data_IF_640660182891
#
_entry.id   IF_640660182891
#
_cell.length_a   1.000
_cell.length_b   1.000
_cell.length_c   1.000
_cell.angle_alpha   90.00
_cell.angle_beta   90.00
_cell.angle_gamma   90.00
#
_symmetry.space_group_name_H-M   'P 1'
#
loop_
_entity.id
_entity.type
_entity.pdbx_description
1 polymer ?
#
# COMPACT_ATOMS: atom_id res chain seq x y z
N UNK A 1 -47.63 42.26 -9.63
CA UNK A 1 -47.20 41.31 -10.51
C UNK A 1 -45.97 41.39 -11.22
N UNK A 2 -44.71 40.58 -10.37
CA UNK A 2 -43.97 40.50 -10.27
C UNK A 2 -43.36 39.69 -11.27
N UNK A 3 -42.48 39.83 -12.24
CA UNK A 3 -42.25 38.42 -13.49
C UNK A 3 -41.29 38.58 -13.14
N UNK A 4 -40.90 36.65 -12.63
CA UNK A 4 -39.77 35.63 -12.58
C UNK A 4 -38.96 36.21 -13.73
N UNK A 5 -37.45 36.62 -13.52
CA UNK A 5 -36.55 36.01 -14.90
C UNK A 5 -36.24 34.51 -14.62
N UNK A 6 -36.19 33.92 -15.50
CA UNK A 6 -35.43 32.66 -15.60
C UNK A 6 -34.24 32.46 -15.16
N UNK A 7 -33.11 31.89 -14.76
CA UNK A 7 -32.20 31.83 -15.00
C UNK A 7 -31.51 31.63 -16.08
N UNK A 8 -30.79 31.83 -16.63
CA UNK A 8 -29.85 31.51 -18.11
C UNK A 8 -28.89 30.69 -17.63
N UNK A 9 -28.85 29.58 -17.97
CA UNK A 9 -27.84 28.45 -18.05
C UNK A 9 -26.98 28.96 -18.97
N UNK A 10 -25.34 28.97 -18.71
CA UNK A 10 -24.11 28.90 -19.11
C UNK A 10 -23.80 28.42 -20.38
N UNK A 11 -24.25 28.15 -21.74
CA UNK A 11 -23.69 27.65 -23.11
C UNK A 11 -22.84 27.58 -23.15
N UNK A 12 -21.75 26.19 -23.31
CA UNK A 12 -20.64 25.99 -24.13
C UNK A 12 -19.69 24.89 -23.09
N UNK A 13 -19.52 23.87 -23.38
CA UNK A 13 -18.33 23.80 -22.25
C UNK A 13 -17.02 24.14 -23.03
N UNK A 14 -16.28 24.59 -21.97
CA UNK A 14 -15.02 25.00 -22.50
C UNK A 14 -14.29 24.04 -23.12
N UNK A 15 -13.60 24.41 -24.22
CA UNK A 15 -12.67 23.73 -25.23
C UNK A 15 -11.67 23.36 -24.49
N UNK A 16 -11.23 22.09 -24.25
CA UNK A 16 -10.70 21.59 -23.83
C UNK A 16 -9.07 21.88 -24.62
N UNK A 17 -8.54 22.60 -24.68
CA UNK A 17 -7.21 22.71 -25.18
C UNK A 17 -6.65 21.45 -25.16
N UNK A 18 -6.26 20.69 -26.56
CA UNK A 18 -5.11 19.66 -25.97
C UNK A 18 -3.61 20.44 -25.65
N UNK A 19 -2.88 20.04 -24.48
CA UNK A 19 -1.96 20.12 -24.04
C UNK A 19 -1.19 19.66 -24.93
N UNK A 20 -0.54 20.54 -25.53
CA UNK A 20 0.53 20.35 -26.86
C UNK A 20 1.68 19.84 -26.54
N UNK A 21 2.20 18.46 -25.95
CA UNK A 21 3.34 18.38 -25.39
C UNK A 21 3.71 16.89 -26.08
N UNK A 22 3.95 16.60 -27.16
CA UNK A 22 4.46 15.52 -27.99
C UNK A 22 5.11 14.60 -27.04
N UNK A 23 4.52 13.37 -26.30
CA UNK A 23 5.10 12.20 -25.60
C UNK A 23 6.42 12.00 -25.93
N UNK A 24 7.44 12.65 -24.81
CA UNK A 24 8.87 12.65 -25.07
C UNK A 24 8.91 10.83 -24.96
N UNK A 25 8.83 10.42 -25.86
CA UNK A 25 9.42 9.07 -25.40
C UNK A 25 10.73 8.64 -24.93
N UNK A 26 10.36 8.30 -23.52
CA UNK A 26 11.73 8.05 -22.92
C UNK A 26 11.79 6.59 -23.21
N UNK A 27 13.25 6.36 -23.55
CA UNK A 27 13.65 5.21 -23.98
C UNK A 27 13.24 4.73 -22.68
N UNK A 28 13.18 3.00 -22.77
CA UNK A 28 13.20 1.87 -21.95
C UNK A 28 14.12 2.06 -20.66
N UNK A 29 15.42 2.26 -20.56
CA UNK A 29 16.43 2.43 -19.93
C UNK A 29 16.68 4.00 -19.10
N UNK A 30 15.73 4.92 -19.37
CA UNK A 30 15.91 6.53 -18.63
C UNK A 30 15.68 5.98 -17.37
N UNK A 31 14.80 5.53 -16.76
CA UNK A 31 13.90 5.30 -15.43
C UNK A 31 15.04 4.73 -14.92
N UNK A 32 15.47 3.44 -14.87
CA UNK A 32 16.57 2.80 -13.87
C UNK A 32 17.88 3.87 -13.85
N UNK A 33 17.98 4.84 -14.36
CA UNK A 33 19.16 5.76 -13.90
C UNK A 33 18.83 6.57 -12.75
N UNK A 34 17.66 6.90 -12.54
CA UNK A 34 16.86 7.37 -11.02
C UNK A 34 17.14 7.39 -10.02
N UNK A 35 17.07 5.61 -10.10
CA UNK A 35 16.97 4.74 -8.69
C UNK A 35 18.18 3.74 -8.17
N UNK A 36 19.29 4.07 -9.42
CA UNK A 36 20.61 2.54 -9.07
C UNK A 36 20.06 1.67 -10.03
N UNK A 37 20.93 0.75 -9.36
CA UNK A 37 20.53 -0.98 -9.78
C UNK A 37 19.49 -1.11 -8.23
N UNK A 38 18.72 -0.73 -8.14
CA UNK A 38 17.64 -0.96 -6.95
C UNK A 38 16.99 -1.86 -7.57
N UNK A 39 16.81 -3.35 -6.82
CA UNK A 39 15.91 -4.29 -7.16
C UNK A 39 14.37 -3.45 -7.70
N UNK A 40 13.88 -4.34 -8.91
CA UNK A 40 12.14 -3.70 -9.44
C UNK A 40 11.67 -3.97 -7.72
N UNK A 41 10.24 -3.54 -7.75
CA UNK A 41 9.05 -3.57 -7.18
C UNK A 41 8.93 -5.23 -7.29
N UNK A 42 9.01 -5.65 -6.59
CA UNK A 42 8.44 -6.98 -5.73
C UNK A 42 6.46 -7.46 -6.49
N UNK A 43 7.01 -8.72 -6.96
CA UNK A 43 5.20 -9.19 -8.01
C UNK A 43 4.47 -10.01 -7.33
N UNK A 44 3.61 -9.59 -7.00
CA UNK A 44 2.64 -9.88 -5.92
C UNK A 44 2.65 -11.27 -7.03
N UNK A 45 2.27 -12.51 -6.40
CA UNK A 45 1.70 -14.09 -6.89
C UNK A 45 0.48 -14.50 -6.37
N UNK A 46 0.04 -15.37 -7.17
CA UNK A 46 -1.31 -15.99 -6.60
C UNK A 46 -0.74 -17.10 -5.17
N UNK A 47 0.38 -17.64 -5.31
CA UNK A 47 0.98 -18.37 -4.48
C UNK A 47 1.47 -17.43 -3.40
N UNK A 48 1.51 -16.14 -3.30
CA UNK A 48 1.96 -15.27 -1.81
C UNK A 48 0.88 -15.29 -0.85
N UNK A 49 -0.96 -15.50 -1.13
CA UNK A 49 -1.57 -16.04 -0.31
C UNK A 49 -2.24 -14.48 0.79
N UNK A 50 -1.75 -13.30 -0.47
CA UNK A 50 -1.43 -11.92 0.43
C UNK A 50 -3.31 -12.29 1.01
N UNK A 51 -3.14 -11.63 2.38
CA UNK A 51 -4.50 -11.14 2.94
C UNK A 51 -5.28 -12.32 3.61
N UNK A 52 -4.81 -13.87 3.10
CA UNK A 52 -5.70 -15.08 3.00
C UNK A 52 -5.11 -15.42 4.81
N UNK A 53 -5.92 -16.40 5.20
CA UNK A 53 -6.06 -17.19 7.06
C UNK A 53 -6.70 -16.44 7.67
N UNK A 54 -6.22 -16.52 8.94
CA UNK A 54 -6.91 -16.21 10.04
C UNK A 54 -6.72 -14.69 10.81
N UNK A 55 -6.80 -13.97 11.49
CA UNK A 55 -6.23 -13.35 12.30
C UNK A 55 -5.02 -13.12 12.69
N UNK A 56 -4.28 -14.15 13.70
CA UNK A 56 -3.28 -14.67 13.92
C UNK A 56 -2.09 -14.43 12.89
N UNK A 57 -2.51 -14.92 11.31
CA UNK A 57 -1.96 -15.26 10.57
C UNK A 57 -0.95 -13.93 10.14
N UNK A 58 -2.29 -13.08 9.86
CA UNK A 58 -2.05 -11.36 9.59
C UNK A 58 -1.08 -11.08 10.07
N UNK A 59 -1.59 -10.98 11.37
CA UNK A 59 -1.02 -10.22 12.98
C UNK A 59 0.75 -11.17 12.25
N UNK A 60 0.66 -11.96 12.00
CA UNK A 60 2.28 -12.80 12.38
C UNK A 60 3.17 -12.17 11.00
N UNK A 61 2.22 -11.87 9.47
CA UNK A 61 2.84 -11.79 8.30
C UNK A 61 3.34 -10.12 8.84
N UNK A 62 2.09 -9.59 9.18
CA UNK A 62 2.18 -7.90 9.69
C UNK A 62 3.65 -7.51 10.11
N UNK A 63 3.62 -8.23 11.42
CA UNK A 63 4.79 -8.28 12.42
C UNK A 63 6.12 -8.68 11.91
N UNK A 64 6.01 -9.74 10.97
CA UNK A 64 7.66 -10.04 10.22
C UNK A 64 7.55 -9.32 9.47
N UNK A 65 7.11 -8.51 8.58
CA UNK A 65 6.74 -7.49 7.57
C UNK A 65 7.95 -6.30 7.97
N UNK A 66 7.39 -6.01 9.39
CA UNK A 66 7.87 -4.81 9.95
C UNK A 66 9.04 -4.71 10.45
N UNK A 67 9.09 -6.09 11.24
CA UNK A 67 11.31 -6.23 11.33
C UNK A 67 11.63 -6.73 10.34
N UNK A 68 11.09 -7.23 8.95
CA UNK A 68 12.34 -7.53 8.27
C UNK A 68 12.48 -5.87 7.33
N UNK A 69 11.48 -4.76 7.30
CA UNK A 69 11.79 -3.98 6.97
C UNK A 69 12.82 -2.45 8.09
N UNK A 70 12.85 -2.86 9.11
CA UNK A 70 13.44 -2.14 10.08
C UNK A 70 15.31 -3.15 9.87
N UNK A 71 15.30 -4.38 9.86
CA UNK A 71 16.49 -4.70 9.85
C UNK A 71 17.50 -4.16 8.16
N UNK A 72 16.34 -4.66 7.31
CA UNK A 72 16.82 -4.04 5.85
C UNK A 72 17.30 -2.28 6.39
N UNK A 73 16.27 -1.80 6.40
CA UNK A 73 16.74 -0.14 7.18
C UNK A 73 17.79 -0.18 8.03
N UNK A 74 17.92 -0.24 8.67
CA UNK A 74 19.21 -0.51 9.97
C UNK A 74 20.68 -0.74 9.11
N UNK A 75 20.56 -1.87 8.29
CA UNK A 75 21.62 -2.14 6.92
C UNK A 75 21.70 -1.30 6.37
N UNK A 76 20.90 0.01 6.15
CA UNK A 76 21.34 0.83 5.11
C UNK A 76 21.87 -0.17 3.41
N UNK A 77 20.52 -0.99 2.93
CA UNK A 77 20.72 -1.65 1.81
C UNK A 77 19.52 -2.18 1.16
N UNK A 78 19.68 -2.22 0.08
CA UNK A 78 17.93 -2.97 -0.62
C UNK A 78 18.14 -4.33 0.13
N UNK A 79 16.28 -4.16 0.00
CA UNK A 79 16.00 -5.92 0.12
C UNK A 79 16.35 -6.91 -0.75
N UNK A 80 17.09 -8.10 -0.19
CA UNK A 80 17.11 -9.16 -1.19
C UNK A 80 15.16 -9.51 -1.33
N UNK A 81 15.36 -10.29 -2.91
CA UNK A 81 13.60 -11.02 -2.79
C UNK A 81 12.90 -12.01 -2.20
N UNK A 82 13.54 -12.65 -1.01
CA UNK A 82 12.89 -13.27 -0.14
C UNK A 82 12.44 -12.19 0.78
N UNK A 83 13.36 -11.11 1.21
CA UNK A 83 12.61 -9.67 2.03
C UNK A 83 11.50 -9.23 1.35
N UNK A 84 11.64 -8.75 -0.03
CA UNK A 84 10.61 -7.96 -0.58
C UNK A 84 9.56 -9.12 -0.70
N UNK A 85 9.37 -10.37 -0.89
CA UNK A 85 8.14 -11.51 -0.28
C UNK A 85 7.61 -11.24 1.00
N UNK A 86 8.72 -11.38 1.61
CA UNK A 86 7.82 -11.46 2.90
C UNK A 86 7.05 -9.96 3.41
N UNK A 87 8.00 -8.67 3.03
CA UNK A 87 7.39 -7.35 3.33
C UNK A 87 6.17 -7.14 2.65
N UNK A 88 5.70 -7.91 1.21
CA UNK A 88 4.74 -7.68 0.56
C UNK A 88 3.49 -8.91 1.43
N UNK A 89 3.45 -9.48 1.90
CA UNK A 89 2.86 -10.02 3.17
C UNK A 89 2.28 -8.83 3.96
N UNK A 90 2.49 -7.69 4.06
CA UNK A 90 1.67 -7.06 5.12
C UNK A 90 0.48 -6.51 4.51
N UNK A 91 -0.46 -6.90 5.48
CA UNK A 91 -1.74 -6.66 4.84
C UNK A 91 -2.78 -5.24 5.21
N UNK A 92 -1.99 -4.35 6.26
CA UNK A 92 -2.90 -3.40 7.36
C UNK A 92 -3.13 -3.77 8.22
N UNK A 93 -3.54 -3.25 9.12
CA UNK A 93 -4.40 -3.26 10.71
C UNK A 93 -5.60 -3.46 10.49
N UNK A 94 -6.52 -3.28 9.53
CA UNK A 94 -7.51 -3.37 9.15
C UNK A 94 -8.39 -4.84 9.76
N UNK A 95 -9.24 -5.07 10.49
CA UNK A 95 -9.97 -6.35 11.35
C UNK A 95 -9.23 -6.58 12.56
N UNK A 96 -7.86 -5.95 12.75
CA UNK A 96 -6.83 -6.80 13.45
C UNK A 96 -7.19 -6.14 14.88
N UNK A 97 -8.60 -5.37 15.37
CA UNK A 97 -8.39 -4.90 16.77
C UNK A 97 -8.58 -5.00 18.32
N UNK A 98 -8.28 -6.84 18.29
CA UNK A 98 -7.58 -7.13 19.30
C UNK A 98 -6.17 -6.55 19.53
N UNK A 99 -5.43 -6.46 18.76
CA UNK A 99 -3.96 -5.76 18.67
C UNK A 99 -4.34 -4.46 19.83
N UNK A 100 -5.01 -3.78 19.68
CA UNK A 100 -5.40 -2.43 20.38
C UNK A 100 -5.76 -2.14 21.56
N UNK A 101 -7.07 -3.70 21.44
CA UNK A 101 -7.90 -3.54 22.79
C UNK A 101 -7.30 -4.21 24.09
N UNK A 102 -7.26 -3.39 24.94
CA UNK A 102 -6.31 -3.30 26.22
C UNK A 102 -6.89 -4.99 27.35
N UNK A 103 -8.21 -5.25 26.77
CA UNK A 103 -8.83 -6.22 27.46
C UNK A 103 -8.55 -7.52 26.46
N UNK A 104 -7.75 -7.41 25.58
CA UNK A 104 -7.38 -8.84 24.72
C UNK A 104 -6.23 -9.91 25.30
N UNK A 105 -6.78 -10.80 26.29
CA UNK A 105 -6.14 -11.97 27.10
C UNK A 105 -5.44 -13.22 25.76
N UNK A 106 -5.24 -12.92 24.50
CA UNK A 106 -4.91 -13.90 23.90
C UNK A 106 -3.39 -13.44 23.88
N UNK A 107 -2.02 -14.65 24.02
CA UNK A 107 -0.89 -14.62 23.72
C UNK A 107 -0.32 -13.89 22.98
N UNK A 108 -0.70 -14.52 21.67
CA UNK A 108 -0.43 -13.72 20.46
C UNK A 108 -0.27 -12.23 20.05
N UNK A 109 -1.41 -11.86 20.70
CA UNK A 109 -1.82 -10.22 20.72
C UNK A 109 -1.00 -9.90 21.42
N UNK A 110 -0.98 -9.99 22.66
CA UNK A 110 -0.23 -9.43 24.04
C UNK A 110 1.69 -9.12 23.27
N UNK A 111 2.17 -10.66 23.29
CA UNK A 111 3.32 -10.79 22.52
C UNK A 111 3.52 -10.01 21.02
N UNK A 112 2.69 -9.90 20.28
CA UNK A 112 3.07 -8.60 18.89
C UNK A 112 2.82 -7.30 19.63
N UNK A 113 1.83 -7.31 20.34
CA UNK A 113 2.20 -5.69 20.67
C UNK A 113 3.06 -5.29 21.77
N UNK A 114 3.51 -6.16 23.03
CA UNK A 114 5.00 -5.89 23.48
C UNK A 114 5.77 -5.53 22.47
N UNK A 115 6.33 -6.30 21.25
CA UNK A 115 6.88 -6.05 20.07
C UNK A 115 7.13 -5.14 19.53
N UNK A 116 6.02 -4.83 19.23
CA UNK A 116 5.96 -3.23 18.13
C UNK A 116 6.26 -2.21 19.13
N UNK A 117 5.56 -2.18 20.63
CA UNK A 117 5.93 -0.82 21.65
C UNK A 117 7.17 -1.19 22.20
N UNK A 118 7.99 -2.25 22.04
CA UNK A 118 9.44 -2.51 22.88
C UNK A 118 9.15 -2.98 24.47
N UNK A 119 7.82 -3.18 24.83
CA UNK A 119 7.59 -3.45 26.06
C UNK A 119 8.09 -4.72 26.69
N UNK A 120 8.56 -5.82 25.85
CA UNK A 120 9.15 -6.93 26.46
C UNK A 120 10.59 -7.02 26.50
N UNK A 121 11.42 -5.64 26.23
CA UNK A 121 12.90 -5.29 26.60
C UNK A 121 13.48 -5.37 25.49
N UNK A 122 13.04 -5.69 24.64
CA UNK A 122 13.50 -4.91 23.27
C UNK A 122 13.61 -3.74 22.68
N UNK A 123 14.08 -3.08 21.64
CA UNK A 123 13.74 -1.84 21.34
C UNK A 123 12.61 -1.90 20.44
N UNK A 124 11.54 -1.27 20.33
CA UNK A 124 10.13 -1.08 19.31
C UNK A 124 10.26 -1.18 18.57
N UNK A 125 9.54 -1.79 17.10
CA UNK A 125 9.59 -1.91 15.77
C UNK A 125 8.98 -0.23 15.75
N UNK A 126 7.81 -0.53 16.30
CA UNK A 126 7.15 0.71 16.08
C UNK A 126 8.27 2.20 16.63
N UNK A 127 8.50 3.31 15.94
CA UNK A 127 9.22 4.44 15.94
C UNK A 127 8.47 4.95 17.30
N UNK A 128 9.13 5.56 18.24
CA UNK A 128 8.63 6.28 19.31
C UNK A 128 7.58 5.34 20.47
N UNK A 129 7.25 4.37 20.57
CA UNK A 129 6.83 3.15 20.87
C UNK A 129 5.00 3.50 21.01
N UNK A 130 4.35 3.27 22.31
CA UNK A 130 3.17 3.62 22.30
C UNK A 130 2.69 4.98 21.99
N UNK A 131 3.34 6.12 21.83
CA UNK A 131 2.83 7.87 22.14
C UNK A 131 3.81 8.29 20.77
N UNK A 132 4.64 6.83 19.99
CA UNK A 132 5.03 7.34 18.28
C UNK A 132 4.01 7.30 17.71
N UNK A 133 4.07 8.27 16.47
CA UNK A 133 3.20 8.54 15.18
C UNK A 133 2.72 6.94 14.46
N UNK A 134 4.01 6.40 14.17
CA UNK A 134 3.29 4.50 13.70
C UNK A 134 2.33 3.99 14.71
N UNK A 135 2.57 4.31 15.90
CA UNK A 135 1.45 3.39 17.21
C UNK A 135 -0.07 4.04 16.76
N UNK A 136 -0.37 5.66 16.83
CA UNK A 136 -0.85 6.22 16.43
C UNK A 136 -2.12 6.27 15.08
N UNK A 137 -0.81 6.13 13.85
CA UNK A 137 -1.36 5.61 13.26
C UNK A 137 -1.85 3.99 12.33
N UNK A 138 -1.77 3.18 13.37
CA UNK A 138 -1.97 1.70 13.62
C UNK A 138 -3.17 2.01 14.53
N UNK A 139 -3.41 2.26 15.17
CA UNK A 139 -4.65 2.31 15.58
C UNK A 139 -5.56 3.09 15.15
N UNK A 140 -4.85 4.10 14.55
CA UNK A 140 -6.24 5.04 13.63
C UNK A 140 -6.83 3.98 12.53
N UNK A 141 -5.89 3.38 11.79
CA UNK A 141 -5.97 2.21 10.65
C UNK A 141 -6.68 1.01 10.63
N UNK A 142 -6.71 0.57 11.91
CA UNK A 142 -7.81 -0.58 12.71
C UNK A 142 -9.15 -0.68 12.10
N UNK A 143 -9.51 -0.11 12.15
CA UNK A 143 -11.01 0.92 11.88
C UNK A 143 -11.37 1.44 10.49
N UNK A 144 -10.18 2.21 10.18
CA UNK A 144 -10.57 3.05 8.82
C UNK A 144 -9.97 2.43 7.68
N UNK A 145 -8.93 1.44 7.85
CA UNK A 145 -7.84 1.15 6.91
C UNK A 145 -8.63 0.23 5.93
N UNK A 146 -9.48 0.04 4.62
CA UNK A 146 -9.83 -1.06 3.86
C UNK A 146 -8.64 -0.78 2.62
N UNK A 147 -8.45 -1.93 2.37
CA UNK A 147 -7.24 -2.24 1.18
C UNK A 147 -8.32 -3.10 -0.12
N UNK A 148 -8.08 -2.83 -0.96
CA UNK A 148 -8.51 -3.37 -2.42
C UNK A 148 -7.92 -4.75 -2.07
N UNK A 149 -8.60 -5.69 -2.37
CA UNK A 149 -8.39 -6.95 -2.31
C UNK A 149 -7.64 -7.38 -3.74
N UNK A 150 -6.25 -8.42 -3.58
CA UNK A 150 -5.97 -8.68 -4.89
C UNK A 150 -6.43 -9.35 -6.37
N UNK A 151 -7.70 -9.69 -5.84
CA UNK A 151 -8.91 -10.33 -7.22
C UNK A 151 -9.20 -9.09 -7.88
N UNK A 152 -9.94 -8.19 -6.96
CA UNK A 152 -10.21 -6.68 -7.28
C UNK A 152 -9.67 -6.08 -8.14
N UNK A 153 -8.09 -6.19 -7.79
CA UNK A 153 -6.94 -5.27 -8.14
C UNK A 153 -6.89 -5.95 -9.66
N UNK A 154 -6.65 -7.34 -10.14
CA UNK A 154 -6.54 -8.07 -11.07
C UNK A 154 -7.40 -8.15 -11.95
N UNK A 155 -8.32 -7.90 -11.55
CA UNK A 155 -9.63 -7.87 -12.59
C UNK A 155 -9.64 -6.36 -12.91
N UNK A 156 -9.55 -4.78 -12.02
CA UNK A 156 -9.35 -4.02 -12.40
C UNK A 156 -7.89 -3.44 -13.84
N UNK A 157 -6.45 -3.95 -13.48
CA UNK A 157 -5.95 -4.46 -14.72
C UNK A 157 -6.05 -5.02 -15.80
N UNK A 158 -7.19 -6.20 -15.73
CA UNK A 158 -7.51 -6.52 -16.93
C UNK A 158 -8.39 -5.81 -17.68
N UNK A 159 -9.50 -5.12 -17.27
CA UNK A 159 -9.92 -4.27 -17.72
C UNK A 159 -9.67 -3.01 -18.48
N UNK A 160 -8.81 -2.48 -17.63
CA UNK A 160 -7.57 -1.14 -17.99
C UNK A 160 -7.14 -1.98 -19.53
N UNK A 161 -6.53 -2.99 -19.42
CA UNK A 161 -5.83 -3.98 -20.59
C UNK A 161 -6.96 -3.83 -21.74
N UNK A 162 -7.80 -4.53 -21.24
CA UNK A 162 -9.25 -4.98 -22.70
C UNK A 162 -9.79 -3.43 -22.99
N UNK A 163 -9.34 -2.20 -22.24
CA UNK A 163 -9.70 -1.11 -23.18
C UNK A 163 -8.25 -0.23 -23.95
N UNK A 164 -7.02 -0.93 -23.82
CA UNK A 164 -6.21 -0.65 -25.28
C UNK A 164 -5.24 -0.30 -24.23
N UNK A 165 -5.01 -0.43 -22.67
CA UNK A 165 -3.70 0.20 -22.10
C UNK A 165 -2.93 -0.98 -22.40
N UNK A 166 -1.38 -0.52 -22.93
CA UNK A 166 -0.62 -1.67 -23.87
C UNK A 166 0.69 -0.67 -22.30
N UNK A 167 0.72 -0.53 -21.67
CA UNK A 167 1.82 0.22 -20.80
C UNK A 167 1.93 1.86 -20.82
N UNK A 168 3.09 2.56 -20.09
CA UNK A 168 3.09 4.05 -19.89
C UNK A 168 3.09 4.42 -18.39
N UNK A 169 2.78 5.49 -18.44
CA UNK A 169 3.14 6.33 -16.77
C UNK A 169 1.45 5.76 -16.22
N UNK A 170 1.35 5.73 -15.11
CA UNK A 170 0.13 5.30 -14.06
C UNK A 170 0.58 6.45 -12.65
N UNK A 171 -0.56 7.05 -12.70
CA UNK A 171 -0.79 7.25 -10.88
C UNK A 171 -1.49 6.75 -10.61
N UNK A 172 -0.86 6.31 -8.86
CA UNK A 172 -1.31 5.69 -8.15
C UNK A 172 -1.42 6.50 -6.59
N UNK A 173 -2.63 7.57 -6.95
CA UNK A 173 -2.49 8.48 -5.33
C UNK A 173 -2.51 7.86 -4.04
N UNK A 174 -3.06 6.81 -3.63
CA UNK A 174 -3.79 6.21 -2.89
C UNK A 174 -3.21 4.18 -2.71
N UNK A 175 -1.72 4.37 -3.42
CA UNK A 175 -1.11 3.09 -2.88
C UNK A 175 -1.38 2.00 -2.10
N UNK A 176 -1.84 2.76 -0.60
CA UNK A 176 -1.98 1.45 0.54
C UNK A 176 -1.12 0.99 0.78
N UNK A 177 -1.55 -0.32 0.37
CA UNK A 177 0.17 -1.67 1.41
C UNK A 177 0.43 -1.89 -0.46
N UNK A 178 0.52 -0.94 -1.63
CA UNK A 178 0.65 -1.23 -2.68
C UNK A 178 0.48 -2.61 -3.68
N UNK A 179 -0.51 -3.29 -3.24
CA UNK A 179 -1.10 -4.09 -4.18
C UNK A 179 -1.58 -3.28 -5.93
N UNK A 180 -1.71 -2.12 -6.14
CA UNK A 180 -1.83 -1.90 -7.35
C UNK A 180 -0.22 -1.92 -8.05
N UNK A 181 0.63 -1.49 -7.44
CA UNK A 181 1.68 -1.99 -8.11
C UNK A 181 2.59 -3.49 -7.79
N UNK A 182 1.89 -4.01 -6.84
CA UNK A 182 2.96 -5.41 -6.60
C UNK A 182 1.61 -6.33 -7.69
N UNK A 183 0.97 -5.95 -8.23
CA UNK A 183 -0.18 -6.69 -9.18
C UNK A 183 -0.15 -6.02 -10.20
N UNK A 184 0.97 -5.04 -10.82
CA UNK A 184 0.84 -4.73 -12.47
C UNK A 184 1.56 -5.83 -13.22
N UNK A 185 0.91 -5.58 -14.35
CA UNK A 185 1.12 -6.70 -15.53
C UNK A 185 2.48 -6.12 -16.03
N UNK A 186 3.44 -6.95 -16.34
CA UNK A 186 4.66 -6.75 -16.35
C UNK A 186 5.18 -7.17 -18.10
N UNK A 187 3.93 -7.61 -18.96
CA UNK A 187 4.68 -8.03 -20.71
C UNK A 187 4.25 -6.75 -20.72
#
# INVERSE_FOLDING_TARGET
MVRGKKPVLPQTPAEVRPLSGSPVAGEPGAQNQLFGDAPGNYEIKAEDGIGEGPEGQKLRANTEAIRTLRRVQAENRNATPEEQATMAKFVGWGGLRKLIDPNTAGKQWLDARAELLGTNGQPPLLDGGDKGAEWIALQRSTTAAHYTAPEVVTAMWDVVRHFGFAGGRVLEPTSGIGNFIGLQPRD
#
